data_IF_382973337813
#
_entry.id   IF_382973337813
#
_cell.length_a   1.000
_cell.length_b   1.000
_cell.length_c   1.000
_cell.angle_alpha   90.00
_cell.angle_beta   90.00
_cell.angle_gamma   90.00
#
_symmetry.space_group_name_H-M   'P 1'
#
loop_
_entity.id
_entity.type
_entity.pdbx_description
1 polymer ?
#
# COMPACT_ATOMS: atom_id res chain seq x y z
N UNK A 1 27.82 18.45 25.03
CA UNK A 1 28.32 17.91 23.49
C UNK A 1 28.81 18.95 22.66
N UNK A 2 29.77 18.53 21.81
CA UNK A 2 30.41 19.36 21.18
C UNK A 2 29.84 19.11 19.53
N UNK A 3 29.12 20.19 19.04
CA UNK A 3 28.83 20.26 17.77
C UNK A 3 29.36 19.51 16.66
N UNK A 4 29.22 18.48 16.23
CA UNK A 4 29.34 17.99 14.94
C UNK A 4 29.60 18.22 13.48
N UNK A 5 31.00 19.03 13.03
CA UNK A 5 30.47 19.27 11.80
C UNK A 5 30.04 18.26 10.80
N UNK A 6 29.48 19.62 9.73
CA UNK A 6 28.88 18.79 8.29
C UNK A 6 29.80 17.84 7.84
N UNK A 7 31.20 17.91 7.51
CA UNK A 7 31.52 16.74 7.07
C UNK A 7 31.79 15.73 7.05
N UNK A 8 31.67 15.63 9.28
CA UNK A 8 31.51 14.28 9.33
C UNK A 8 29.95 13.74 10.00
N UNK A 9 29.17 14.41 9.52
CA UNK A 9 27.55 14.23 9.92
C UNK A 9 27.75 12.92 9.03
N UNK A 10 28.24 12.98 7.53
CA UNK A 10 27.90 11.66 6.79
C UNK A 10 28.29 10.73 7.41
N UNK A 11 29.71 10.52 7.88
CA UNK A 11 30.60 9.56 8.19
C UNK A 11 29.97 8.53 9.52
N UNK A 12 29.20 9.54 10.55
CA UNK A 12 28.74 9.12 11.72
C UNK A 12 27.54 8.47 11.56
N UNK A 13 26.92 8.97 10.41
CA UNK A 13 25.63 8.09 10.10
C UNK A 13 25.55 7.23 9.37
N UNK A 14 26.84 6.83 9.00
CA UNK A 14 27.13 5.36 8.06
C UNK A 14 27.89 5.14 9.12
N UNK A 15 28.61 5.25 9.84
CA UNK A 15 29.03 3.91 10.94
C UNK A 15 27.79 3.58 11.87
N UNK A 16 27.22 4.23 12.22
CA UNK A 16 26.10 3.85 13.06
C UNK A 16 25.12 3.74 12.75
N UNK A 17 24.65 3.54 11.30
CA UNK A 17 23.60 2.59 9.92
C UNK A 17 24.53 1.64 10.43
N UNK A 18 25.57 1.32 9.91
CA UNK A 18 26.07 -0.16 9.89
C UNK A 18 26.14 -0.77 11.07
N UNK A 19 26.51 0.11 12.58
CA UNK A 19 26.30 -0.70 13.31
C UNK A 19 24.93 -1.20 13.80
N UNK A 20 23.46 -0.44 13.36
CA UNK A 20 22.36 -1.12 13.83
C UNK A 20 22.09 -2.23 13.32
N UNK A 21 23.30 -2.26 12.18
CA UNK A 21 22.82 -3.97 11.51
C UNK A 21 21.89 -3.27 9.84
N UNK A 22 22.37 -3.86 8.77
CA UNK A 22 21.40 -4.17 7.55
C UNK A 22 21.33 -5.32 7.94
N UNK A 23 19.74 -5.71 8.24
CA UNK A 23 19.86 -7.38 8.61
C UNK A 23 19.55 -8.60 7.41
N UNK A 24 19.58 -7.71 6.12
CA UNK A 24 19.33 -8.03 5.17
C UNK A 24 20.32 -7.66 3.76
N UNK A 25 20.61 -8.59 2.45
CA UNK A 25 20.92 -8.07 1.95
C UNK A 25 20.50 -7.83 0.85
N UNK A 26 21.07 -6.47 -0.49
CA UNK A 26 19.85 -6.42 -1.60
C UNK A 26 19.68 -7.93 -2.27
N UNK A 27 19.86 -8.94 -2.41
CA UNK A 27 19.63 -10.30 -2.91
C UNK A 27 18.56 -10.73 -1.81
N UNK A 28 18.76 -10.70 -1.08
CA UNK A 28 17.72 -11.34 0.11
C UNK A 28 16.57 -10.31 -0.18
N UNK A 29 16.39 -8.90 0.33
CA UNK A 29 15.17 -8.40 -0.31
C UNK A 29 14.52 -8.64 -1.17
N UNK A 30 15.20 -8.57 -2.79
CA UNK A 30 15.03 -9.18 -3.87
C UNK A 30 13.45 -10.57 -3.97
N UNK A 31 13.88 -11.01 -2.86
CA UNK A 31 12.81 -12.19 -2.61
C UNK A 31 11.82 -11.95 -2.16
N UNK A 32 11.73 -10.66 -1.88
CA UNK A 32 9.95 -10.23 -1.65
C UNK A 32 9.74 -9.09 -3.13
N UNK A 33 7.78 -9.55 -2.91
CA UNK A 33 7.46 -8.85 -3.82
C UNK A 33 7.22 -6.94 -3.37
N UNK A 34 8.19 -6.12 -3.29
CA UNK A 34 8.42 -5.37 -2.94
C UNK A 34 8.92 -4.28 -4.04
N UNK A 35 7.53 -3.10 -3.97
CA UNK A 35 7.60 -2.05 -5.08
C UNK A 35 7.97 -0.62 -4.50
N UNK A 36 9.02 0.05 -4.96
CA UNK A 36 9.38 1.49 -4.65
C UNK A 36 9.16 2.39 -5.62
N UNK A 37 7.94 2.91 -5.24
CA UNK A 37 7.55 4.39 -6.03
C UNK A 37 7.84 5.44 -6.08
N UNK A 38 8.14 6.06 -7.65
CA UNK A 38 8.56 7.00 -8.02
C UNK A 38 8.24 8.21 -7.12
N UNK A 39 7.28 8.40 -6.76
CA UNK A 39 6.59 9.75 -5.86
C UNK A 39 7.69 9.53 -4.56
N UNK A 40 7.77 8.15 -3.49
CA UNK A 40 8.12 8.51 -2.26
C UNK A 40 9.90 8.17 -2.70
N UNK A 41 10.78 8.02 -3.71
CA UNK A 41 11.83 8.56 -3.98
C UNK A 41 12.25 9.62 -4.26
N UNK A 42 11.15 9.84 -5.47
CA UNK A 42 11.51 11.63 -6.18
C UNK A 42 10.97 12.27 -4.60
N UNK A 43 10.64 12.40 -3.76
CA UNK A 43 10.25 12.89 -2.78
C UNK A 43 10.72 14.16 -2.25
N UNK A 44 10.74 15.57 -2.43
CA UNK A 44 11.45 16.28 -2.00
C UNK A 44 11.55 17.55 -0.71
N UNK A 45 10.95 16.05 0.58
CA UNK A 45 10.34 16.59 1.39
C UNK A 45 9.51 17.94 1.73
N UNK A 46 8.65 18.20 0.76
CA UNK A 46 7.49 19.37 0.71
C UNK A 46 6.37 18.89 1.70
N UNK A 47 5.81 19.97 2.16
CA UNK A 47 4.30 19.16 2.90
C UNK A 47 3.51 20.67 2.71
N UNK A 48 2.21 20.87 3.21
CA UNK A 48 1.25 21.97 2.74
C UNK A 48 1.73 23.30 3.17
N UNK A 49 2.77 23.15 4.12
CA UNK A 49 3.39 24.87 4.36
C UNK A 49 4.51 24.71 4.23
N UNK A 50 4.95 23.72 3.79
CA UNK A 50 6.88 23.67 3.60
C UNK A 50 7.04 23.36 2.39
N UNK A 51 7.97 24.56 2.40
CA UNK A 51 8.78 24.09 0.61
C UNK A 51 9.91 22.53 0.21
N UNK A 52 10.04 22.37 -0.55
CA UNK A 52 11.25 21.22 -0.53
C UNK A 52 12.41 21.59 0.11
N UNK A 53 12.75 20.80 0.90
CA UNK A 53 14.16 20.40 1.52
C UNK A 53 15.39 19.88 1.04
N UNK A 54 14.97 18.91 0.05
CA UNK A 54 15.75 18.34 -1.28
C UNK A 54 15.82 18.63 -2.47
N UNK A 55 16.99 18.43 -3.08
CA UNK A 55 16.89 18.37 -4.68
C UNK A 55 15.76 17.80 -5.37
N UNK A 56 15.58 17.71 -6.45
CA UNK A 56 14.68 16.83 -7.11
C UNK A 56 15.96 15.29 -7.17
N UNK A 57 15.15 14.50 -7.68
CA UNK A 57 16.07 13.41 -8.22
C UNK A 57 15.49 12.73 -9.00
N UNK A 58 16.53 12.61 -10.29
CA UNK A 58 15.60 11.92 -11.47
C UNK A 58 14.95 10.52 -11.38
N UNK A 59 14.10 9.92 -12.42
CA UNK A 59 13.27 8.81 -12.32
C UNK A 59 14.68 7.79 -12.39
N UNK A 60 16.02 8.18 -13.46
CA UNK A 60 16.38 6.98 -13.42
C UNK A 60 17.56 6.98 -12.07
N UNK A 61 18.05 8.01 -11.33
CA UNK A 61 18.41 7.61 -10.25
C UNK A 61 17.83 7.21 -9.19
N UNK A 62 16.59 7.24 -9.25
CA UNK A 62 15.55 6.75 -8.19
C UNK A 62 15.86 4.83 -8.38
N UNK A 63 15.53 4.60 -9.98
CA UNK A 63 15.29 3.36 -10.19
C UNK A 63 16.88 2.32 -9.72
N UNK A 64 18.00 3.13 -10.24
CA UNK A 64 19.18 2.61 -9.79
C UNK A 64 19.33 2.44 -8.18
N UNK A 65 18.95 3.47 -7.55
CA UNK A 65 18.98 2.89 -5.97
C UNK A 65 18.29 2.22 -5.73
N UNK A 66 17.15 2.07 -5.76
CA UNK A 66 16.44 0.99 -5.52
C UNK A 66 16.67 -0.39 -6.03
N UNK A 67 17.42 -0.70 -6.86
CA UNK A 67 18.29 -1.64 -7.56
C UNK A 67 19.62 -2.02 -6.34
N UNK A 68 20.07 -1.01 -6.02
CA UNK A 68 21.48 -0.86 -4.99
C UNK A 68 20.30 -1.46 -3.84
N UNK A 69 19.70 -1.02 -3.63
CA UNK A 69 18.81 -1.79 -2.11
C UNK A 69 17.90 -2.61 -2.05
N UNK A 70 18.24 -3.46 -3.71
CA UNK A 70 17.41 -4.42 -3.79
C UNK A 70 15.53 -5.07 -3.40
N UNK A 71 15.27 -3.77 -4.30
CA UNK A 71 14.13 -3.24 -4.05
C UNK A 71 13.90 -4.18 -5.35
N UNK A 72 12.55 -4.80 -6.21
CA UNK A 72 12.89 -5.55 -7.28
C UNK A 72 11.88 -4.98 -8.06
N UNK A 73 10.92 -4.15 -7.80
CA UNK A 73 9.82 -3.74 -8.31
C UNK A 73 9.42 -1.99 -8.64
N UNK A 74 9.10 -1.26 -9.19
CA UNK A 74 8.85 -0.17 -9.37
C UNK A 74 7.11 0.70 -9.87
N UNK A 75 7.05 1.54 -9.22
CA UNK A 75 5.85 1.98 -9.55
C UNK A 75 5.75 3.10 -9.63
N UNK A 76 4.70 4.07 -10.81
CA UNK A 76 4.66 5.45 -10.66
C UNK A 76 3.33 5.96 -10.92
N UNK A 77 2.80 7.19 -10.72
CA UNK A 77 1.73 7.45 -11.19
C UNK A 77 2.44 8.05 -12.43
N UNK A 78 1.14 8.51 -13.50
CA UNK A 78 1.07 8.77 -15.23
C UNK A 78 1.85 9.74 -15.03
N UNK A 79 2.07 10.98 -14.03
CA UNK A 79 2.88 12.16 -14.02
C UNK A 79 4.15 12.68 -13.57
N UNK A 80 4.09 11.77 -12.25
CA UNK A 80 5.35 11.77 -12.10
C UNK A 80 7.11 12.03 -12.66
N UNK A 81 6.83 11.30 -14.07
CA UNK A 81 7.76 11.36 -14.68
C UNK A 81 7.22 11.75 -16.00
N UNK A 82 6.00 11.89 -16.17
CA UNK A 82 5.75 12.40 -17.78
C UNK A 82 5.44 13.94 -17.42
N UNK A 83 5.44 15.06 -17.82
CA UNK A 83 4.67 16.10 -17.54
C UNK A 83 3.59 16.02 -18.38
N UNK A 84 2.40 16.76 -17.58
CA UNK A 84 1.34 16.83 -17.92
C UNK A 84 0.85 16.94 -19.21
N UNK A 85 1.34 18.57 -19.94
CA UNK A 85 1.24 18.45 -21.70
C UNK A 85 1.99 17.81 -22.14
N UNK A 86 2.75 16.75 -22.31
CA UNK A 86 3.17 15.60 -23.07
C UNK A 86 2.08 14.42 -23.05
N UNK A 87 1.31 14.30 -21.43
CA UNK A 87 0.75 13.05 -21.84
C UNK A 87 -0.35 13.16 -23.17
N UNK A 88 -0.74 11.95 -23.67
CA UNK A 88 -1.32 11.34 -25.18
C UNK A 88 -0.08 12.45 -26.28
N UNK A 89 0.42 12.43 -26.32
CA UNK A 89 1.53 12.65 -26.88
C UNK A 89 2.75 11.47 -27.99
N UNK A 90 3.49 11.98 -28.68
CA UNK A 90 4.77 11.14 -29.41
C UNK A 90 5.82 11.40 -27.76
N UNK A 91 6.07 12.25 -27.39
CA UNK A 91 6.65 12.75 -26.02
C UNK A 91 6.34 11.72 -25.11
N UNK A 92 4.96 11.02 -24.95
CA UNK A 92 4.86 10.09 -23.72
C UNK A 92 5.39 9.12 -24.08
N UNK A 93 5.41 8.59 -25.60
CA UNK A 93 5.37 7.26 -25.72
C UNK A 93 7.24 6.95 -25.53
N UNK A 94 7.89 7.87 -25.86
CA UNK A 94 9.33 8.46 -25.94
C UNK A 94 10.16 8.28 -24.84
N UNK A 95 9.81 8.79 -23.50
CA UNK A 95 9.63 8.72 -21.96
C UNK A 95 9.23 7.61 -21.14
N UNK A 96 8.02 7.27 -22.21
CA UNK A 96 7.76 5.30 -21.54
C UNK A 96 8.86 4.40 -22.00
N UNK A 97 9.17 4.49 -23.33
CA UNK A 97 10.27 4.06 -23.45
C UNK A 97 11.81 3.46 -23.05
N UNK A 98 12.22 5.00 -22.75
CA UNK A 98 13.25 5.61 -21.64
C UNK A 98 12.89 4.70 -19.95
N UNK A 99 12.30 5.08 -19.49
CA UNK A 99 11.77 4.24 -18.18
C UNK A 99 11.86 2.81 -18.17
N UNK A 100 11.40 2.02 -19.55
CA UNK A 100 11.24 0.61 -19.32
C UNK A 100 12.62 0.27 -19.69
N UNK A 101 13.52 1.01 -20.38
CA UNK A 101 14.89 0.60 -20.89
C UNK A 101 15.67 0.56 -19.83
N UNK A 102 15.20 1.94 -18.59
CA UNK A 102 15.70 1.78 -17.43
C UNK A 102 15.62 0.71 -16.48
N UNK A 103 14.55 0.58 -16.31
CA UNK A 103 14.23 -0.48 -15.70
C UNK A 103 14.84 -1.85 -15.83
N UNK A 104 14.85 -2.05 -16.98
CA UNK A 104 15.53 -3.18 -17.71
C UNK A 104 16.86 -3.43 -17.34
N UNK A 105 18.01 -2.13 -17.61
CA UNK A 105 19.16 -1.92 -17.60
C UNK A 105 19.29 -2.30 -15.85
N UNK A 106 18.63 -2.18 -15.06
CA UNK A 106 18.91 -2.24 -13.67
C UNK A 106 18.27 -3.19 -12.67
N UNK A 107 17.43 -4.10 -13.98
CA UNK A 107 17.19 -5.36 -13.44
C UNK A 107 15.87 -5.21 -12.10
N UNK A 108 14.90 -4.28 -12.40
CA UNK A 108 13.73 -4.01 -11.92
C UNK A 108 12.17 -4.33 -12.81
N UNK A 109 11.34 -4.43 -12.62
CA UNK A 109 10.31 -4.71 -13.12
C UNK A 109 9.15 -3.49 -12.83
N UNK A 110 8.15 -2.99 -13.93
CA UNK A 110 7.28 -2.12 -13.34
C UNK A 110 5.78 -3.17 -12.65
N UNK A 111 5.68 -2.85 -11.38
CA UNK A 111 4.63 -3.15 -10.54
C UNK A 111 3.15 -2.69 -10.83
N UNK A 112 3.16 -1.76 -10.76
CA UNK A 112 2.06 -0.73 -11.46
C UNK A 112 2.65 0.70 -11.64
N UNK A 113 0.70 0.84 -12.57
CA UNK A 113 0.73 2.57 -12.85
C UNK A 113 -0.49 3.05 -12.41
N UNK A 114 -0.61 4.46 -11.49
CA UNK A 114 -1.42 4.95 -11.06
C UNK A 114 -1.90 6.67 -11.68
N UNK A 115 -3.25 6.16 -12.04
CA UNK A 115 -3.64 7.28 -12.67
C UNK A 115 -3.59 8.67 -11.49
N UNK A 116 -3.09 9.52 -11.70
CA UNK A 116 -3.36 10.85 -11.01
C UNK A 116 -4.29 11.89 -11.12
N UNK A 117 -5.40 11.76 -9.94
CA UNK A 117 -6.09 12.72 -10.05
C UNK A 117 -6.47 13.86 -9.77
N UNK A 118 -5.88 14.66 -8.61
CA UNK A 118 -5.30 15.17 -7.50
C UNK A 118 -4.49 16.53 -8.07
N UNK A 119 -3.62 16.29 -9.04
CA UNK A 119 -2.86 17.73 -9.18
C UNK A 119 -3.30 18.78 -9.87
N UNK A 120 -4.83 18.77 -10.54
CA UNK A 120 -5.16 19.83 -11.62
C UNK A 120 -6.38 20.51 -10.50
N UNK A 121 -6.84 21.48 -10.87
CA UNK A 121 -8.20 22.11 -10.69
C UNK A 121 -9.23 21.42 -11.19
N UNK A 122 -9.29 21.25 -12.26
CA UNK A 122 -9.64 20.30 -13.57
C UNK A 122 -10.39 19.15 -13.12
N UNK A 123 -9.48 18.21 -12.34
CA UNK A 123 -9.78 16.74 -11.77
C UNK A 123 -10.70 17.07 -10.00
N UNK A 124 -11.01 18.48 -9.52
CA UNK A 124 -12.34 18.58 -8.86
C UNK A 124 -13.11 16.98 -8.99
N UNK A 125 -13.39 16.12 -8.33
CA UNK A 125 -14.07 14.81 -8.58
C UNK A 125 -13.87 13.59 -9.32
N UNK A 126 -12.34 14.15 -10.61
CA UNK A 126 -11.90 13.04 -11.44
C UNK A 126 -12.89 12.95 -11.95
N UNK A 127 -13.17 11.59 -12.97
CA UNK A 127 -14.26 10.79 -12.97
C UNK A 127 -15.18 10.76 -12.60
N UNK A 128 -16.50 11.68 -11.53
CA UNK A 128 -16.87 11.72 -11.08
C UNK A 128 -17.59 13.34 -11.20
N UNK A 129 -16.91 13.92 -11.83
CA UNK A 129 -16.96 15.89 -11.64
C UNK A 129 -18.49 15.72 -12.36
N UNK A 130 -19.32 16.82 -12.38
CA UNK A 130 -20.33 17.40 -12.71
C UNK A 130 -20.26 17.92 -14.48
N UNK A 131 -18.58 18.15 -14.68
CA UNK A 131 -18.44 18.79 -15.82
C UNK A 131 -18.06 17.38 -16.99
N UNK A 132 -18.82 17.40 -18.01
CA UNK A 132 -19.01 16.41 -18.92
C UNK A 132 -17.24 16.24 -19.43
N UNK A 133 -16.99 17.49 -19.59
CA UNK A 133 -15.68 17.78 -20.41
C UNK A 133 -14.16 17.63 -19.45
N UNK A 134 -14.76 17.69 -17.95
CA UNK A 134 -13.40 16.71 -17.10
C UNK A 134 -13.37 15.31 -16.60
N UNK A 135 -14.83 14.62 -16.47
CA UNK A 135 -15.61 13.70 -16.89
C UNK A 135 -14.39 12.82 -17.98
N UNK A 136 -14.80 13.33 -19.43
CA UNK A 136 -14.50 13.07 -20.24
C UNK A 136 -12.89 13.02 -20.32
N UNK A 137 -12.46 14.19 -19.71
CA UNK A 137 -10.41 14.03 -19.80
C UNK A 137 -10.45 13.06 -18.76
N UNK A 138 -10.48 13.05 -17.43
CA UNK A 138 -10.46 11.97 -16.88
C UNK A 138 -10.69 10.29 -17.20
N UNK A 139 -11.69 9.93 -17.55
CA UNK A 139 -11.69 8.69 -18.57
C UNK A 139 -10.32 8.31 -19.78
N UNK A 140 -10.11 9.15 -19.99
CA UNK A 140 -8.97 9.20 -21.24
C UNK A 140 -7.86 9.22 -20.45
N UNK A 141 -7.83 9.95 -19.17
CA UNK A 141 -6.40 9.51 -18.25
C UNK A 141 -6.40 8.22 -18.15
N UNK A 142 -7.66 7.61 -17.14
CA UNK A 142 -7.66 6.36 -17.28
C UNK A 142 -7.31 5.25 -17.76
N UNK A 143 -7.44 5.39 -19.06
CA UNK A 143 -7.01 4.94 -19.99
C UNK A 143 -5.81 4.89 -20.80
N UNK A 144 -5.50 6.14 -19.96
CA UNK A 144 -4.10 6.08 -20.62
C UNK A 144 -3.17 5.63 -19.80
N UNK A 145 -3.31 5.53 -18.52
CA UNK A 145 -2.53 4.90 -17.67
C UNK A 145 -2.45 3.10 -18.22
N UNK A 146 -3.77 2.95 -18.63
CA UNK A 146 -3.66 1.47 -18.68
C UNK A 146 -2.33 0.94 -20.10
N UNK A 147 -2.88 1.84 -21.02
CA UNK A 147 -1.83 1.89 -21.70
C UNK A 147 -0.44 2.07 -21.50
N UNK A 148 0.12 2.77 -20.84
CA UNK A 148 1.19 3.51 -20.11
C UNK A 148 1.61 1.91 -19.38
N UNK A 149 0.67 1.21 -18.43
CA UNK A 149 0.80 -0.02 -17.61
C UNK A 149 1.46 -1.47 -18.45
N UNK A 150 0.24 -1.08 -19.72
CA UNK A 150 1.16 -2.09 -20.99
C UNK A 150 2.60 -2.07 -21.51
N UNK A 151 2.94 -0.73 -21.78
CA UNK A 151 3.91 -0.40 -22.23
C UNK A 151 5.18 -0.81 -21.51
N UNK A 152 5.35 -0.60 -19.97
CA UNK A 152 6.04 -0.99 -18.95
C UNK A 152 5.90 -2.23 -18.68
N UNK A 153 4.67 -3.11 -19.03
CA UNK A 153 4.72 -4.49 -18.39
C UNK A 153 4.38 -4.56 -17.07
N UNK A 154 3.35 -3.60 -16.82
CA UNK A 154 2.94 -3.59 -15.54
C UNK A 154 1.75 -4.69 -15.64
N UNK A 155 1.70 -4.92 -13.72
CA UNK A 155 0.95 -6.34 -13.61
C UNK A 155 -0.60 -5.30 -12.86
N UNK A 156 -0.34 -4.14 -12.33
CA UNK A 156 -1.52 -3.71 -12.32
C UNK A 156 -1.96 -1.95 -12.98
N UNK A 157 -2.93 -1.38 -12.52
CA UNK A 157 -3.56 -0.54 -13.09
C UNK A 157 -4.13 0.22 -11.49
N UNK A 158 -3.73 1.52 -10.82
CA UNK A 158 -4.28 1.83 -9.35
C UNK A 158 -4.67 2.95 -9.65
N UNK A 159 -6.15 3.42 -9.45
CA UNK A 159 -6.81 4.49 -8.99
C UNK A 159 -6.78 5.02 -7.84
N UNK A 160 -6.64 5.57 -7.38
CA UNK A 160 -6.56 6.85 -5.86
C UNK A 160 -7.79 7.89 -6.49
N UNK A 161 -7.99 7.85 -5.68
CA UNK A 161 -9.53 8.88 -6.02
C UNK A 161 -9.60 10.00 -5.21
N UNK A 162 -8.02 10.49 -4.73
CA UNK A 162 -7.92 11.52 -3.90
C UNK A 162 -8.67 13.27 -4.12
N UNK A 163 -9.25 13.07 -5.08
CA UNK A 163 -10.08 14.34 -5.52
C UNK A 163 -11.73 14.25 -5.74
N UNK A 164 -12.13 12.17 -5.39
CA UNK A 164 -13.29 12.41 -5.77
C UNK A 164 -14.15 12.35 -4.40
N UNK A 165 -14.29 13.86 -4.41
CA UNK A 165 -14.91 14.22 -3.23
C UNK A 165 -15.48 15.48 -3.17
N UNK A 166 -16.07 16.17 -2.19
CA UNK A 166 -16.24 17.38 -2.04
C UNK A 166 -15.92 17.68 -0.70
N UNK A 167 -16.06 19.88 -0.78
CA UNK A 167 -15.60 20.51 0.59
C UNK A 167 -17.03 20.72 1.16
N UNK A 168 -18.00 20.92 0.18
CA UNK A 168 -19.14 21.66 0.83
C UNK A 168 -20.35 20.13 0.45
N UNK A 169 -21.01 19.82 1.19
CA UNK A 169 -22.12 18.63 1.39
C UNK A 169 -23.24 19.36 0.78
N UNK A 170 -23.50 18.51 -0.32
CA UNK A 170 -25.27 18.95 -1.46
C UNK A 170 -24.46 20.18 -2.72
N UNK A 171 -22.91 20.18 -2.93
CA UNK A 171 -22.39 20.13 -3.98
C UNK A 171 -22.22 19.32 -5.30
N UNK A 172 -22.25 17.86 -4.43
CA UNK A 172 -21.89 16.78 -5.53
C UNK A 172 -23.55 15.73 -5.45
N UNK A 173 -24.18 15.43 -6.79
CA UNK A 173 -24.96 14.40 -6.18
C UNK A 173 -24.39 13.53 -6.24
N UNK A 174 -24.15 12.66 -4.98
CA UNK A 174 -23.59 11.44 -4.81
C UNK A 174 -23.95 10.28 -5.62
N UNK A 175 -25.15 10.47 -5.37
CA UNK A 175 -26.01 8.68 -6.55
C UNK A 175 -24.99 8.83 -7.95
N UNK A 176 -25.17 10.05 -8.57
CA UNK A 176 -24.81 10.29 -9.98
C UNK A 176 -23.56 10.50 -10.38
N UNK A 177 -22.63 10.71 -9.39
CA UNK A 177 -21.12 11.10 -9.23
C UNK A 177 -20.85 9.67 -8.98
N UNK A 178 -21.49 8.72 -8.38
CA UNK A 178 -20.61 7.02 -8.21
C UNK A 178 -21.33 6.32 -9.96
N UNK A 179 -22.07 6.94 -10.30
CA UNK A 179 -22.35 5.89 -11.71
C UNK A 179 -21.65 6.86 -13.02
N UNK A 180 -21.21 8.22 -12.79
CA UNK A 180 -20.01 8.58 -13.81
C UNK A 180 -18.58 7.91 -13.57
N UNK A 181 -18.00 7.72 -11.80
CA UNK A 181 -16.99 6.90 -11.62
C UNK A 181 -16.90 5.11 -11.90
N UNK A 182 -18.02 4.88 -12.13
CA UNK A 182 -18.39 3.46 -12.66
C UNK A 182 -18.21 3.69 -14.33
N UNK A 183 -18.60 4.86 -15.28
CA UNK A 183 -18.67 4.80 -16.79
C UNK A 183 -17.08 4.78 -17.01
N UNK A 184 -16.03 6.01 -16.13
CA UNK A 184 -14.66 6.03 -16.33
C UNK A 184 -14.07 4.78 -15.99
N UNK A 185 -14.43 3.96 -14.87
CA UNK A 185 -14.11 2.23 -14.93
C UNK A 185 -13.94 1.23 -15.99
N UNK A 186 -15.21 1.69 -16.27
CA UNK A 186 -16.48 0.49 -17.19
C UNK A 186 -14.89 0.99 -18.55
N UNK A 187 -15.11 2.44 -18.68
CA UNK A 187 -13.80 2.92 -20.09
C UNK A 187 -12.63 2.15 -19.97
N UNK A 188 -12.08 2.20 -19.15
CA UNK A 188 -10.59 1.77 -18.35
C UNK A 188 -9.94 0.06 -18.50
N UNK A 189 -11.31 -0.78 -18.33
CA UNK A 189 -11.62 -2.04 -18.42
C UNK A 189 -11.59 -2.55 -19.44
N UNK A 190 -12.65 -1.40 -20.74
CA UNK A 190 -12.49 -1.61 -21.97
C UNK A 190 -11.64 -1.53 -23.13
N UNK A 191 -10.56 -0.24 -22.20
CA UNK A 191 -9.77 -0.02 -23.49
C UNK A 191 -8.92 -1.10 -23.18
N UNK A 192 -8.22 -1.67 -21.61
CA UNK A 192 -7.66 -2.77 -21.48
C UNK A 192 -7.74 -3.89 -22.21
N UNK A 193 -9.06 -4.82 -22.04
CA UNK A 193 -9.74 -5.58 -23.01
C UNK A 193 -8.77 -5.67 -24.52
N UNK A 194 -9.51 -4.65 -24.84
CA UNK A 194 -8.92 -4.32 -26.19
C UNK A 194 -7.74 -4.34 -27.02
N UNK A 195 -6.48 -3.83 -25.55
CA UNK A 195 -5.11 -3.22 -25.84
C UNK A 195 -4.25 -4.80 -25.59
N UNK A 196 -5.10 -5.59 -24.38
CA UNK A 196 -4.64 -7.02 -24.20
C UNK A 196 -5.10 -8.06 -25.13
N UNK A 197 -5.70 -8.17 -25.88
CA UNK A 197 -6.43 -8.60 -27.30
C UNK A 197 -5.25 -8.40 -28.49
N UNK A 198 -5.18 -7.07 -28.28
CA UNK A 198 -4.04 -6.12 -29.28
C UNK A 198 -2.89 -7.21 -29.47
N UNK A 199 -2.30 -7.26 -28.46
CA UNK A 199 -1.18 -7.58 -28.06
C UNK A 199 -0.76 -9.02 -27.50
N UNK A 200 -2.05 -9.98 -27.72
CA UNK A 200 -1.96 -11.19 -27.11
C UNK A 200 -1.25 -11.49 -25.63
N UNK A 201 -1.63 -10.24 -24.89
CA UNK A 201 -1.06 -10.43 -23.24
C UNK A 201 -2.55 -10.31 -22.49
N UNK A 202 -2.16 -10.92 -20.92
CA UNK A 202 -2.85 -10.43 -19.95
C UNK A 202 -3.46 -9.58 -19.80
N UNK A 203 -4.79 -8.88 -19.24
CA UNK A 203 -5.60 -8.00 -19.11
C UNK A 203 -4.86 -7.34 -17.34
N UNK A 204 -4.53 -6.11 -17.38
CA UNK A 204 -4.11 -5.87 -16.35
C UNK A 204 -4.92 -5.94 -15.16
N UNK A 205 -4.82 -5.41 -13.48
CA UNK A 205 -5.42 -5.92 -12.63
C UNK A 205 -5.86 -4.33 -12.05
N UNK A 206 -6.91 -3.98 -12.22
CA UNK A 206 -7.39 -2.44 -11.77
C UNK A 206 -8.27 -2.61 -10.17
N UNK A 207 -7.19 -1.94 -9.73
CA UNK A 207 -7.33 -1.73 -8.33
C UNK A 207 -7.79 -0.78 -8.00
N UNK A 208 -8.86 -0.12 -6.73
CA UNK A 208 -9.46 1.00 -6.50
C UNK A 208 -8.41 1.09 -4.75
N UNK A 209 -8.14 2.07 -4.73
CA UNK A 209 -7.09 3.04 -3.57
C UNK A 209 -8.28 4.08 -2.49
N UNK A 210 -8.55 3.09 -0.96
CA UNK A 210 -9.72 4.28 -0.81
C UNK A 210 -8.67 5.27 0.40
N UNK A 211 -9.59 6.10 0.06
CA UNK A 211 -8.71 7.28 0.97
C UNK A 211 -10.21 7.85 1.85
N UNK A 212 -9.72 8.12 2.59
CA UNK A 212 -10.94 8.86 3.69
C UNK A 212 -11.22 10.18 3.63
N UNK A 213 -10.25 11.06 3.45
CA UNK A 213 -10.14 12.59 3.59
C UNK A 213 -8.77 12.77 2.56
N UNK A 214 -8.62 14.50 2.59
CA UNK A 214 -7.39 14.75 1.99
C UNK A 214 -6.99 14.31 0.69
N UNK A 215 -7.48 15.41 -0.55
CA UNK A 215 -7.19 16.73 -0.36
C UNK A 215 -8.68 17.26 -0.29
N UNK A 216 -10.17 16.48 -0.11
CA UNK A 216 -11.24 16.72 -0.47
C UNK A 216 -11.41 16.52 1.36
N UNK A 217 -12.22 17.35 1.81
CA UNK A 217 -13.05 16.88 3.13
C UNK A 217 -13.73 15.71 3.44
N UNK A 218 -14.34 15.50 2.23
CA UNK A 218 -15.32 14.22 2.05
C UNK A 218 -14.86 13.18 0.92
N UNK A 219 -14.65 12.23 0.80
CA UNK A 219 -14.44 11.55 -0.24
C UNK A 219 -15.30 10.04 -0.52
N UNK A 220 -16.19 10.27 -1.69
CA UNK A 220 -17.19 9.37 -1.58
C UNK A 220 -16.94 7.48 -1.12
N UNK A 221 -15.96 7.63 -1.66
CA UNK A 221 -15.56 6.32 -1.83
C UNK A 221 -14.49 6.06 -0.08
N UNK A 222 -14.58 6.33 1.19
CA UNK A 222 -13.89 6.66 2.20
C UNK A 222 -12.90 5.66 2.36
N UNK A 223 -13.19 4.30 2.20
CA UNK A 223 -13.10 3.11 3.13
C UNK A 223 -13.07 1.63 2.21
N UNK A 224 -11.89 1.02 2.10
CA UNK A 224 -12.18 -0.40 1.73
C UNK A 224 -13.04 -1.26 1.24
N UNK A 225 -13.87 -0.67 2.05
CA UNK A 225 -15.21 -1.39 2.29
C UNK A 225 -16.59 -0.47 1.38
N UNK A 226 -15.91 0.55 1.31
CA UNK A 226 -17.39 1.34 0.64
C UNK A 226 -17.06 1.08 -0.96
N UNK A 227 -15.47 0.75 -1.17
CA UNK A 227 -15.28 0.14 -2.60
C UNK A 227 -15.60 -1.06 -2.61
N UNK A 228 -15.24 -2.07 -1.87
CA UNK A 228 -16.50 -3.59 -1.87
C UNK A 228 -17.48 -3.55 -2.25
N UNK A 229 -18.31 -2.57 -1.33
CA UNK A 229 -19.59 -1.98 -1.91
C UNK A 229 -20.10 -1.99 -3.37
N UNK A 230 -18.79 -0.69 -3.61
CA UNK A 230 -19.32 0.17 -4.96
C UNK A 230 -18.99 -1.33 -6.14
N UNK A 231 -18.18 -2.25 -5.90
CA UNK A 231 -17.67 -3.06 -6.90
C UNK A 231 -18.68 -4.33 -7.11
N UNK A 232 -19.19 -4.33 -5.86
CA UNK A 232 -20.68 -4.97 -5.96
C UNK A 232 -22.15 -4.50 -6.11
N UNK A 233 -22.08 -3.15 -6.55
CA UNK A 233 -23.10 -2.29 -6.66
C UNK A 233 -23.99 -2.56 -8.24
N UNK A 234 -23.11 -3.87 -8.78
CA UNK A 234 -24.12 -3.56 -10.40
C UNK A 234 -23.73 -2.43 -11.20
N UNK A 235 -22.87 -1.98 -11.19
CA UNK A 235 -22.90 0.06 -11.98
C UNK A 235 -21.17 -0.81 -12.63
N UNK A 236 -20.49 -1.74 -12.33
CA UNK A 236 -19.46 -2.06 -13.37
C UNK A 236 -19.77 -2.95 -14.14
N UNK A 237 -19.51 -3.23 -15.27
CA UNK A 237 -19.73 -4.12 -16.60
C UNK A 237 -18.34 -5.28 -16.36
N UNK A 238 -17.22 -4.70 -15.78
CA UNK A 238 -16.41 -6.00 -15.37
C UNK A 238 -15.52 -6.04 -13.96
N UNK A 239 -16.82 -6.65 -13.13
CA UNK A 239 -15.76 -6.15 -11.90
C UNK A 239 -15.24 -7.14 -11.34
N UNK A 240 -15.26 -8.21 -12.14
CA UNK A 240 -14.08 -9.11 -12.23
C UNK A 240 -12.77 -8.64 -12.40
N UNK A 241 -12.50 -7.77 -12.76
CA UNK A 241 -11.26 -7.10 -13.91
C UNK A 241 -11.09 -5.99 -12.41
N UNK A 242 -11.79 -6.14 -11.38
CA UNK A 242 -11.97 -4.80 -10.45
C UNK A 242 -11.44 -4.70 -9.14
N UNK A 243 -10.71 -4.83 -8.39
CA UNK A 243 -9.85 -5.32 -7.02
C UNK A 243 -9.60 -4.10 -6.26
N UNK A 244 -9.06 -4.27 -4.72
CA UNK A 244 -8.85 -3.34 -4.25
C UNK A 244 -6.83 -2.99 -4.21
N UNK A 245 -6.74 -1.95 -3.72
CA UNK A 245 -5.03 -1.33 -3.62
C UNK A 245 -5.60 -0.72 -1.94
N UNK A 246 -6.16 -1.70 -0.54
CA UNK A 246 -5.95 -0.66 0.57
C UNK A 246 -4.18 -0.56 1.14
N UNK A 247 -4.39 0.86 1.56
CA UNK A 247 -3.53 1.93 2.34
C UNK A 247 -3.72 0.77 3.47
N UNK A 248 -2.50 1.22 4.46
CA UNK A 248 -2.73 0.90 5.95
C UNK A 248 -2.88 2.14 6.55
N UNK A 249 -2.57 3.04 6.66
CA UNK A 249 -2.64 3.99 7.29
C UNK A 249 -3.86 5.15 6.76
N UNK A 250 -4.18 4.36 5.52
CA UNK A 250 -5.82 5.43 5.30
C UNK A 250 -6.69 4.33 5.89
N UNK A 251 -6.84 3.07 6.44
CA UNK A 251 -7.75 3.02 7.36
C UNK A 251 -7.41 3.04 8.76
N UNK A 252 -6.40 3.43 9.03
CA UNK A 252 -6.13 4.23 10.41
C UNK A 252 -6.69 5.82 10.98
N UNK A 253 -6.61 6.41 9.11
CA UNK A 253 -7.12 7.56 9.26
C UNK A 253 -8.38 7.39 9.33
N UNK A 254 -9.53 7.09 8.97
CA UNK A 254 -10.62 6.34 9.43
C UNK A 254 -11.13 5.63 10.55
N UNK A 255 -10.56 5.37 11.42
CA UNK A 255 -10.53 4.99 12.84
C UNK A 255 -11.01 3.63 12.36
N UNK A 256 -10.60 2.89 11.59
CA UNK A 256 -10.85 1.49 11.14
C UNK A 256 -9.82 0.73 12.07
N UNK A 257 -10.20 -0.28 12.00
CA UNK A 257 -8.91 -1.84 12.21
C UNK A 257 -8.51 -2.14 10.66
N UNK A 258 -6.88 -1.90 10.21
CA UNK A 258 -6.94 -2.36 9.15
C UNK A 258 -7.04 -4.02 8.78
N UNK A 259 -6.34 -4.66 9.59
CA UNK A 259 -6.38 -6.07 9.57
C UNK A 259 -8.00 -6.57 9.64
N UNK A 260 -9.37 -5.86 9.87
CA UNK A 260 -10.33 -6.30 9.49
C UNK A 260 -10.96 -6.11 7.95
N UNK A 261 -9.98 -4.58 7.56
CA UNK A 261 -10.73 -4.31 6.03
C UNK A 261 -9.89 -5.14 4.90
N UNK A 262 -8.91 -5.90 5.43
CA UNK A 262 -7.76 -6.42 4.68
C UNK A 262 -8.67 -8.16 4.98
N UNK A 263 -8.87 -8.26 6.36
CA UNK A 263 -9.79 -9.69 6.27
C UNK A 263 -11.11 -9.74 5.01
N UNK A 264 -11.91 -8.66 5.03
CA UNK A 264 -13.56 -8.51 3.98
C UNK A 264 -12.56 -8.30 2.92
N UNK A 265 -11.61 -7.66 2.28
CA UNK A 265 -11.22 -7.83 0.91
C UNK A 265 -10.44 -8.99 0.52
N UNK A 266 -9.26 -9.94 1.63
CA UNK A 266 -9.54 -11.44 1.16
C UNK A 266 -10.44 -12.30 1.21
N UNK A 267 -11.87 -11.97 2.17
CA UNK A 267 -12.88 -12.60 1.74
C UNK A 267 -13.63 -13.27 0.48
N UNK A 268 -13.71 -11.37 -0.02
CA UNK A 268 -14.29 -11.14 -1.35
C UNK A 268 -13.27 -11.65 -2.43
N UNK A 269 -12.00 -11.50 -2.13
CA UNK A 269 -11.19 -12.32 -3.09
C UNK A 269 -10.04 -11.15 -4.32
N UNK A 270 -10.79 -9.81 -3.64
CA UNK A 270 -10.69 -8.71 -3.93
C UNK A 270 -9.10 -7.86 -3.56
N UNK A 271 -8.51 -8.19 -2.62
CA UNK A 271 -7.23 -8.08 -1.86
C UNK A 271 -6.30 -8.58 -3.26
N UNK A 272 -5.56 -7.10 -3.95
CA UNK A 272 -4.97 -7.72 -5.24
C UNK A 272 -3.50 -6.47 -4.73
N UNK A 273 -3.34 -5.63 -4.42
CA UNK A 273 -2.44 -5.06 -3.98
C UNK A 273 -2.30 -3.90 -2.79
N UNK A 274 -1.27 -4.13 -2.10
CA UNK A 274 -1.65 -3.25 -0.95
C UNK A 274 -0.66 -2.76 -0.73
N UNK A 275 -0.90 -1.14 -0.17
CA UNK A 275 0.11 -0.04 0.39
C UNK A 275 0.55 -0.18 1.69
N UNK A 276 2.07 -0.27 1.56
CA UNK A 276 2.69 -0.01 2.92
C UNK A 276 3.14 1.17 3.84
N UNK A 277 2.58 1.40 4.69
CA UNK A 277 3.39 2.68 5.36
C UNK A 277 3.05 2.53 7.39
N UNK A 278 2.90 3.46 7.89
CA UNK A 278 2.51 3.41 9.14
C UNK A 278 2.57 4.74 9.36
N UNK A 279 1.53 5.11 10.64
CA UNK A 279 1.62 6.62 11.28
C UNK A 279 0.23 6.17 12.28
N UNK A 280 -0.57 7.43 12.72
CA UNK A 280 -1.52 7.71 13.76
C UNK A 280 -2.78 7.76 13.52
N UNK A 281 -3.55 6.75 14.34
CA UNK A 281 -5.08 6.77 14.08
C UNK A 281 -5.94 8.24 14.22
N UNK A 282 -6.34 8.21 13.22
CA UNK A 282 -7.30 9.55 13.36
C UNK A 282 -6.24 10.61 13.12
N UNK A 283 -5.46 10.70 12.19
CA UNK A 283 -4.72 11.78 12.09
C UNK A 283 -4.48 11.63 10.61
N UNK A 284 -3.46 13.30 10.57
CA UNK A 284 -3.41 13.09 8.67
C UNK A 284 -2.47 12.47 8.18
N UNK A 285 -2.32 12.34 6.58
CA UNK A 285 -1.89 10.75 6.03
C UNK A 285 0.07 11.86 5.84
N UNK A 286 0.71 10.60 7.04
CA UNK A 286 1.66 10.77 7.40
C UNK A 286 2.74 9.93 6.94
N UNK A 287 2.29 9.00 5.95
CA UNK A 287 3.40 7.64 5.38
C UNK A 287 4.56 7.39 6.38
N UNK A 288 4.54 7.56 7.48
CA UNK A 288 5.94 6.69 8.27
C UNK A 288 5.96 5.28 7.63
N UNK A 289 7.28 5.06 7.87
CA UNK A 289 7.83 3.63 7.52
C UNK A 289 7.33 2.60 8.85
N UNK A 290 6.72 1.72 7.72
CA UNK A 290 6.43 0.34 8.42
C UNK A 290 6.96 -0.13 9.66
N UNK A 291 6.04 -0.47 10.68
CA UNK A 291 6.29 -1.08 12.22
C UNK A 291 6.92 0.27 12.72
N UNK A 292 6.79 1.62 12.43
CA UNK A 292 7.50 2.44 13.33
C UNK A 292 6.69 2.93 14.82
N UNK A 293 5.51 2.63 14.40
CA UNK A 293 4.15 3.45 15.29
C UNK A 293 3.26 1.83 15.83
N UNK A 294 3.41 1.64 15.23
CA UNK A 294 1.85 -0.08 15.37
C UNK A 294 2.62 -1.23 15.23
N UNK A 295 3.96 -1.84 15.92
CA UNK A 295 4.49 -2.42 15.46
C UNK A 295 3.77 -4.20 15.39
N UNK A 296 2.94 -4.26 16.99
CA UNK A 296 2.01 -5.28 16.82
C UNK A 296 1.13 -5.33 16.05
N UNK A 297 0.07 -4.12 15.79
CA UNK A 297 -0.99 -4.18 15.04
C UNK A 297 -0.34 -5.06 13.45
N UNK A 298 0.31 -4.38 13.13
CA UNK A 298 1.61 -4.84 11.52
C UNK A 298 1.57 -6.24 11.95
N UNK A 299 2.12 -6.61 12.77
CA UNK A 299 2.42 -8.13 12.90
C UNK A 299 1.26 -9.40 12.88
N UNK A 300 0.33 -8.37 13.33
CA UNK A 300 -1.19 -9.12 13.59
C UNK A 300 -1.71 -8.54 11.55
N UNK A 301 -1.44 -8.28 11.32
CA UNK A 301 -1.93 -7.52 9.63
C UNK A 301 -1.06 -8.73 9.06
N UNK A 302 0.29 -8.54 9.46
CA UNK A 302 1.18 -9.92 8.30
C UNK A 302 0.50 -11.03 8.53
N UNK A 303 0.83 -11.46 9.70
CA UNK A 303 0.04 -12.78 9.75
C UNK A 303 -1.38 -13.13 9.43
N UNK A 304 -2.43 -12.99 9.03
CA UNK A 304 -3.62 -12.78 8.53
C UNK A 304 -3.12 -12.65 7.28
N UNK A 305 -2.05 -11.97 6.22
CA UNK A 305 -1.97 -12.03 5.31
C UNK A 305 -1.00 -13.63 4.43
N UNK A 306 -0.33 -13.86 5.41
CA UNK A 306 0.04 -14.93 5.07
C UNK A 306 -0.48 -16.27 5.32
N UNK A 307 -1.67 -16.03 6.41
CA UNK A 307 -2.29 -17.47 6.94
C UNK A 307 -3.30 -17.91 5.50
N UNK A 308 -3.45 -16.29 4.74
CA UNK A 308 -4.37 -16.77 3.39
C UNK A 308 -3.75 -16.84 2.21
N UNK A 309 -2.25 -17.09 2.19
CA UNK A 309 -1.44 -16.84 1.21
C UNK A 309 -0.97 -16.09 0.49
N UNK A 310 -1.69 -14.79 0.60
CA UNK A 310 -0.91 -13.34 0.18
C UNK A 310 0.31 -13.07 0.93
N UNK A 311 1.64 -12.95 -0.68
CA UNK A 311 2.60 -12.90 -0.55
C UNK A 311 3.10 -11.27 -1.32
N UNK A 312 2.04 -10.75 -1.26
CA UNK A 312 2.61 -8.95 -2.42
C UNK A 312 1.33 -9.30 -3.45
N UNK A 313 1.85 -8.11 -4.31
CA UNK A 313 3.08 -6.78 -4.08
C UNK A 313 2.87 -6.04 -2.74
N UNK A 314 3.69 -5.93 -2.07
CA UNK A 314 3.80 -4.52 -1.50
C UNK A 314 4.43 -3.42 -1.69
N UNK A 315 3.87 -2.20 -1.73
CA UNK A 315 3.87 -0.97 -2.23
C UNK A 315 4.62 -0.25 -0.99
N UNK A 316 5.96 0.29 -1.24
CA UNK A 316 6.31 1.20 -0.18
C UNK A 316 5.66 2.72 -0.20
N UNK A 317 4.36 2.85 0.21
CA UNK A 317 3.43 4.42 -0.12
C UNK A 317 4.20 4.66 1.19
N UNK A 318 5.57 5.42 1.22
CA UNK A 318 6.64 5.59 2.12
C UNK A 318 7.18 7.02 2.01
N UNK A 319 6.52 7.98 2.88
CA UNK A 319 7.34 9.44 2.64
C UNK A 319 8.70 9.81 3.96
N UNK A 320 10.31 9.56 3.28
CA UNK A 320 11.20 9.72 4.47
C UNK A 320 11.12 10.98 4.97
N UNK A 321 12.05 10.89 6.02
CA UNK A 321 11.50 12.06 6.42
C UNK A 321 12.52 13.62 6.13
N UNK A 322 11.46 14.61 6.54
CA UNK A 322 11.32 15.91 5.32
C UNK A 322 13.18 16.59 5.19
N UNK A 323 13.64 16.20 6.44
CA UNK A 323 14.93 17.07 6.81
C UNK A 323 15.85 16.23 6.66
N UNK A 324 15.68 14.97 5.81
CA UNK A 324 16.69 13.89 5.23
C UNK A 324 17.52 14.38 4.54
N UNK A 325 19.00 14.47 4.14
CA UNK A 325 19.10 14.45 2.93
C UNK A 325 19.05 13.12 1.84
N UNK A 326 18.83 13.59 0.15
CA UNK A 326 19.11 12.66 -0.87
C UNK A 326 19.88 11.49 -0.24
N UNK A 327 21.26 11.33 0.31
CA UNK A 327 22.08 10.71 0.67
C UNK A 327 20.97 9.47 1.42
N UNK A 328 20.56 10.49 2.92
CA UNK A 328 20.03 9.55 3.91
C UNK A 328 19.23 8.86 3.77
N UNK A 329 18.04 9.36 2.36
CA UNK A 329 16.78 8.93 1.89
C UNK A 329 17.22 6.99 1.51
N UNK A 330 18.47 7.02 0.42
CA UNK A 330 18.56 6.17 0.40
C UNK A 330 19.82 5.31 0.84
N UNK A 331 20.28 5.55 1.70
CA UNK A 331 21.54 4.93 2.37
C UNK A 331 21.42 4.77 3.46
N UNK A 332 19.77 5.45 4.18
CA UNK A 332 19.59 4.66 5.45
C UNK A 332 17.93 4.45 5.53
N UNK A 333 17.17 5.77 4.76
CA UNK A 333 15.53 5.53 5.07
C UNK A 333 14.87 4.23 4.17
N UNK A 334 15.07 4.07 3.34
CA UNK A 334 14.34 2.84 2.43
C UNK A 334 15.22 1.85 2.63
N UNK A 335 16.62 1.34 2.85
CA UNK A 335 17.14 -0.01 3.40
C UNK A 335 16.68 -0.09 5.32
N UNK A 336 16.12 0.60 5.98
CA UNK A 336 15.61 0.39 7.35
C UNK A 336 14.22 -0.25 7.16
N UNK A 337 13.50 0.69 6.52
CA UNK A 337 12.16 0.60 5.87
C UNK A 337 11.50 -0.82 5.65
N UNK A 338 12.60 -1.18 4.50
CA UNK A 338 12.65 -2.73 3.92
C UNK A 338 12.90 -3.97 4.79
N UNK A 339 14.05 -3.41 5.57
CA UNK A 339 14.14 -4.35 6.28
C UNK A 339 13.27 -4.44 8.03
N UNK A 340 13.01 -3.43 8.22
CA UNK A 340 11.63 -3.24 9.28
C UNK A 340 10.78 -4.46 8.70
N UNK A 341 10.02 -4.23 7.46
CA UNK A 341 8.87 -4.79 7.00
C UNK A 341 9.19 -6.56 6.73
N UNK A 342 10.44 -6.69 6.14
CA UNK A 342 11.06 -8.17 5.98
C UNK A 342 11.03 -8.83 7.49
N UNK A 343 11.60 -8.19 8.33
CA UNK A 343 11.61 -8.60 9.70
C UNK A 343 10.31 -9.20 10.05
N UNK A 344 9.11 -8.14 10.10
CA UNK A 344 8.12 -8.13 10.48
C UNK A 344 7.58 -9.52 9.86
N UNK A 345 7.47 -9.94 8.71
CA UNK A 345 6.96 -10.54 7.70
C UNK A 345 7.69 -11.98 8.44
N UNK A 346 8.77 -12.32 8.84
CA UNK A 346 9.37 -13.33 8.91
C UNK A 346 9.21 -13.90 10.15
N UNK A 347 9.00 -12.64 11.21
CA UNK A 347 8.15 -12.84 12.74
C UNK A 347 6.79 -12.76 12.27
N UNK A 348 5.99 -13.10 11.72
CA UNK A 348 4.48 -13.35 11.05
C UNK A 348 4.31 -14.61 10.73
N UNK A 349 5.75 -15.29 10.41
CA UNK A 349 5.71 -16.46 10.26
C UNK A 349 6.17 -17.54 11.40
N UNK A 350 6.89 -17.02 11.93
CA UNK A 350 7.53 -17.72 13.59
C UNK A 350 6.05 -17.61 14.28
N UNK A 351 5.22 -16.71 14.04
CA UNK A 351 4.03 -16.88 15.18
C UNK A 351 2.99 -17.69 14.48
N UNK A 352 2.84 -17.94 12.88
CA UNK A 352 1.93 -18.72 12.34
C UNK A 352 2.41 -20.29 13.30
N UNK A 353 3.49 -20.43 12.94
CA UNK A 353 4.12 -22.08 13.01
C UNK A 353 4.29 -21.81 14.74
N UNK A 354 4.05 -21.46 16.00
CA UNK A 354 4.73 -21.37 16.98
C UNK A 354 3.47 -22.51 17.60
N UNK A 355 3.99 -23.28 18.27
CA UNK A 355 3.26 -24.23 18.82
C UNK A 355 2.39 -23.77 19.73
N UNK A 356 2.83 -22.99 20.99
CA UNK A 356 1.85 -22.14 22.12
C UNK A 356 0.74 -21.59 21.29
N UNK A 357 0.75 -20.49 20.37
CA UNK A 357 -0.77 -20.25 19.48
C UNK A 357 -1.35 -21.19 19.01
N UNK A 358 -0.33 -22.10 18.59
CA UNK A 358 -1.47 -23.35 17.57
C UNK A 358 -2.45 -24.23 18.53
N UNK A 359 -1.44 -24.69 19.61
CA UNK A 359 -2.15 -25.12 20.86
C UNK A 359 -3.49 -24.29 21.03
N UNK A 360 -3.43 -23.38 21.76
CA UNK A 360 -3.94 -22.09 22.73
C UNK A 360 -5.06 -21.84 21.36
N UNK A 361 -5.11 -21.96 20.27
CA UNK A 361 -5.84 -21.54 18.93
C UNK A 361 -6.93 -22.69 18.89
N UNK A 362 -6.20 -23.78 19.00
CA UNK A 362 -6.97 -25.59 18.64
C UNK A 362 -7.92 -25.87 19.52
N UNK A 363 -7.07 -25.04 20.66
CA UNK A 363 -8.21 -25.48 22.31
C UNK A 363 -9.27 -24.40 22.24
N UNK A 364 -8.89 -23.03 21.90
CA UNK A 364 -10.09 -22.02 21.56
C UNK A 364 -11.19 -22.71 20.35
N UNK A 365 -10.90 -23.23 19.25
CA UNK A 365 -11.78 -23.66 18.03
C UNK A 365 -12.04 -24.71 18.76
N UNK A 366 -11.71 -25.65 19.40
CA UNK A 366 -12.67 -26.68 20.40
C UNK A 366 -13.91 -26.61 21.21
N UNK A 367 -13.32 -25.58 21.83
CA UNK A 367 -14.52 -25.10 22.66
C UNK A 367 -14.42 -26.21 23.75
N UNK A 368 -15.57 -26.07 24.61
CA UNK A 368 -16.06 -26.72 25.98
C UNK A 368 -17.34 -27.42 25.40
N UNK A 369 -17.39 -28.87 25.89
CA UNK A 369 -18.56 -29.59 25.84
C UNK A 369 -19.77 -29.32 26.24
N UNK A 370 -20.87 -28.76 25.98
CA UNK A 370 -22.03 -28.34 26.01
C UNK A 370 -23.51 -29.34 25.79
N UNK A 371 -24.09 -29.45 26.63
CA UNK A 371 -25.47 -30.84 26.15
C UNK A 371 -26.06 -29.84 25.63
N UNK A 372 -27.12 -28.52 25.92
CA UNK A 372 -27.58 -27.82 25.02
C UNK A 372 -27.04 -26.33 24.61
N UNK A 373 -27.08 -26.55 23.41
CA UNK A 373 -26.37 -25.05 22.87
C UNK A 373 -27.29 -23.35 23.12
N UNK A 374 -28.31 -23.61 23.52
CA UNK A 374 -29.07 -22.75 24.37
C UNK A 374 -28.87 -22.56 25.63
N UNK A 375 -28.18 -23.35 26.45
CA UNK A 375 -28.34 -22.76 28.03
C UNK A 375 -26.92 -22.04 27.95
N UNK A 376 -27.43 -20.42 28.09
CA UNK A 376 -26.24 -19.84 28.13
C UNK A 376 -25.08 -19.86 29.40
N UNK A 377 -25.97 -20.73 30.91
CA UNK A 377 -24.92 -21.12 31.89
C UNK A 377 -24.24 -21.96 31.63
N UNK A 378 -24.62 -23.04 30.68
CA UNK A 378 -23.40 -24.48 30.24
C UNK A 378 -22.13 -23.65 29.33
N UNK A 379 -22.64 -23.32 28.67
CA UNK A 379 -22.28 -22.16 27.40
C UNK A 379 -21.05 -21.37 28.30
N UNK A 380 -21.22 -20.99 29.08
CA UNK A 380 -20.58 -20.00 29.87
C UNK A 380 -19.68 -20.60 30.79
N UNK A 381 -19.74 -21.61 31.69
CA UNK A 381 -18.95 -22.87 32.23
C UNK A 381 -18.09 -23.29 31.18
N UNK A 382 -18.35 -23.69 30.08
CA UNK A 382 -17.56 -24.68 29.22
C UNK A 382 -16.52 -23.93 28.84
N UNK A 383 -16.46 -22.77 28.53
CA UNK A 383 -15.39 -21.80 28.14
C UNK A 383 -15.05 -20.64 29.10
N UNK A 384 -14.98 -20.15 30.05
CA UNK A 384 -14.77 -19.13 30.96
C UNK A 384 -13.32 -19.25 30.70
N UNK A 385 -12.57 -20.33 31.64
CA UNK A 385 -11.16 -20.76 31.64
C UNK A 385 -10.31 -20.79 30.11
N UNK A 386 -10.75 -21.39 28.97
CA UNK A 386 -10.48 -21.39 27.45
C UNK A 386 -10.52 -19.95 27.15
N UNK A 387 -11.46 -18.86 27.40
CA UNK A 387 -11.52 -17.18 26.69
C UNK A 387 -10.15 -16.50 27.33
N UNK A 388 -9.13 -17.29 28.40
CA UNK A 388 -8.10 -16.48 29.23
C UNK A 388 -7.11 -17.31 27.91
N UNK A 389 -7.02 -17.74 27.25
CA UNK A 389 -6.33 -17.83 25.92
C UNK A 389 -6.26 -16.93 25.09
N UNK A 390 -6.77 -16.22 25.09
CA UNK A 390 -7.27 -15.07 23.96
C UNK A 390 -5.77 -14.03 24.80
N UNK A 391 -5.77 -14.10 25.36
CA UNK A 391 -4.57 -13.27 26.72
C UNK A 391 -3.13 -13.69 26.13
N UNK A 392 -3.10 -15.30 27.03
CA UNK A 392 -1.83 -15.81 26.42
C UNK A 392 -1.34 -15.90 24.69
N UNK A 393 -2.36 -15.81 23.63
CA UNK A 393 -2.06 -15.79 22.65
C UNK A 393 -1.33 -14.12 22.39
N UNK A 394 -2.03 -13.50 22.95
CA UNK A 394 -1.53 -11.83 22.30
C UNK A 394 -0.11 -11.42 23.54
N UNK A 395 -0.33 -12.42 24.64
CA UNK A 395 1.51 -11.86 25.05
C UNK A 395 2.39 -12.93 24.49
N UNK A 396 2.49 -13.86 23.64
CA UNK A 396 3.20 -14.83 22.69
C UNK A 396 3.51 -13.77 21.90
N UNK A 397 2.14 -13.38 20.88
CA UNK A 397 2.37 -12.52 19.87
C UNK A 397 3.75 -10.97 20.57
N UNK A 398 3.47 -11.07 21.74
CA UNK A 398 4.31 -9.82 22.00
C UNK A 398 5.81 -10.53 22.41
N UNK A 399 5.71 -11.04 22.72
CA UNK A 399 7.09 -11.94 23.05
C UNK A 399 7.89 -12.23 21.50
N UNK A 400 7.28 -12.96 20.60
CA UNK A 400 7.64 -12.52 19.53
C UNK A 400 8.05 -11.64 18.59
N UNK A 401 7.45 -10.27 18.82
CA UNK A 401 7.76 -9.18 18.23
C UNK A 401 9.10 -8.37 19.32
N UNK A 402 9.09 -9.29 20.55
CA UNK A 402 10.24 -8.49 20.91
C UNK A 402 11.75 -9.78 21.10
N UNK A 403 11.43 -10.68 20.62
CA UNK A 403 12.75 -11.88 19.96
C UNK A 403 12.86 -12.56 21.73
N UNK A 404 11.81 -12.45 22.60
CA UNK A 404 12.30 -13.15 23.65
C UNK A 404 11.72 -14.16 23.45
N UNK A 405 11.01 -14.97 22.69
CA UNK A 405 10.43 -16.58 22.46
C UNK A 405 11.89 -17.17 22.29
N UNK A 406 12.51 -16.65 20.84
CA UNK A 406 14.24 -17.59 20.75
C UNK A 406 15.07 -17.38 21.84
N UNK A 407 15.11 -16.99 23.16
CA UNK A 407 16.00 -17.34 24.34
C UNK A 407 15.21 -18.65 25.67
N UNK A 408 13.66 -18.82 25.59
CA UNK A 408 13.06 -19.43 26.40
C UNK A 408 12.82 -21.02 25.98
N UNK A 409 13.67 -21.88 26.56
CA UNK A 409 12.51 -23.43 26.82
C UNK A 409 11.77 -23.49 27.53
N UNK A 410 10.83 -23.50 27.08
CA UNK A 410 9.60 -23.91 27.89
C UNK A 410 9.45 -25.45 27.84
N UNK A 411 9.88 -25.95 29.24
CA UNK A 411 9.47 -27.31 29.16
C UNK A 411 8.02 -27.10 29.53
N UNK A 412 6.94 -27.60 28.60
CA UNK A 412 5.52 -28.29 28.61
C UNK A 412 5.46 -29.66 29.67
#
# INVERSE_FOLDING_TARGET
MKPIPASEQISLVDRLSKACGGTYTAEQRRKYFITGPQWAGAYEGQALFHAPTRKPVTFEEVIRHYAEIGIGYWATHDTDVIPAGDLFTSKQDEIVGRIGDTLKANGLACSMVTTETFYHAVFSAGPAAESPYVRQYAAERLKNTVKIGHQLGAQFAVYWPGSFGYQIQGAVEETQALRWYADGLNAACEADIAIAAQHNRPTLKHCMEAKPFEPQAEILLPTSDAMLSFIASGLLTHPEMVGLNPEYLHELMWGAAPRAALARALTAGKLWHFDINDGYRLKHDVDIAVGLVNPLDWLNVLILLRSHGYNGPFNLDYKPPRTTSNWGVFAVSFPTAVDRFISLWEMAGEAIEDPIIREATDALKAGGVVSDPRDVNAITEAHKELLTLHELIGHRLFQILLGLHRGRTYSV
#
